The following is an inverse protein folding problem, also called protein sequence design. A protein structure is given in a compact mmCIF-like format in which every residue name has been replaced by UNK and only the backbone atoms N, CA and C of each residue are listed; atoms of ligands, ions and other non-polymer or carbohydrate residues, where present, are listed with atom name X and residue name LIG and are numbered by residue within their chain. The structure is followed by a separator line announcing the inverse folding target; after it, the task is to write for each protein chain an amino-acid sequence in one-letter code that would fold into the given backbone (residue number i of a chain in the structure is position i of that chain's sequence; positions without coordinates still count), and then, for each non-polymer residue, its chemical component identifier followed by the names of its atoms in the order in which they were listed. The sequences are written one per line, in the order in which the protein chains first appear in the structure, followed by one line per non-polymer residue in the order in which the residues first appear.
data_IF_366528433034
#
_entry.id   IF_366528433034
#
_cell.length_a   1.000
_cell.length_b   1.000
_cell.length_c   1.000
_cell.angle_alpha   90.00
_cell.angle_beta   90.00
_cell.angle_gamma   90.00
#
_symmetry.space_group_name_H-M   'P 1'
#
loop_
_entity.id
_entity.type
_entity.pdbx_description
1 polymer ?
#
# COMPACT_ATOMS: atom_id res chain seq x y z
N UNK A 1 -3.31 15.95 23.15
CA UNK A 1 -3.56 15.56 21.73
C UNK A 1 -2.19 14.96 20.73
N UNK A 2 -1.89 13.60 20.08
CA UNK A 2 -0.78 13.23 19.65
C UNK A 2 -0.61 13.83 18.11
N UNK A 3 0.26 14.73 17.73
CA UNK A 3 0.36 15.28 16.47
C UNK A 3 0.09 14.47 15.28
N UNK A 4 1.29 12.62 15.63
CA UNK A 4 0.97 12.26 14.85
C UNK A 4 -0.22 11.62 14.11
N UNK A 5 -1.20 11.78 15.24
CA UNK A 5 -2.55 10.96 15.06
C UNK A 5 -3.52 12.16 14.31
N UNK A 6 -3.26 13.15 14.73
CA UNK A 6 -4.15 14.30 13.62
C UNK A 6 -3.66 14.83 12.03
N UNK A 7 -2.43 14.17 12.27
CA UNK A 7 -1.71 14.00 11.28
C UNK A 7 -2.46 13.04 9.92
N UNK A 8 -2.51 11.49 10.69
CA UNK A 8 -3.24 10.37 9.93
C UNK A 8 -4.32 10.65 9.98
N UNK A 9 -5.52 11.80 11.07
CA UNK A 9 -6.62 11.34 10.32
C UNK A 9 -6.93 12.78 9.40
N UNK A 10 -6.04 14.01 9.54
CA UNK A 10 -6.01 14.75 8.09
C UNK A 10 -6.20 13.88 6.67
N UNK A 11 -4.96 12.85 6.41
CA UNK A 11 -4.65 12.35 5.55
C UNK A 11 -6.52 11.57 5.19
N UNK A 12 -6.79 10.51 6.10
CA UNK A 12 -7.97 9.85 6.22
C UNK A 12 -9.19 10.96 5.67
N UNK A 13 -8.82 12.53 5.41
CA UNK A 13 -10.36 12.94 5.17
C UNK A 13 -10.70 13.21 6.52
N UNK A 14 -10.95 12.71 7.75
CA UNK A 14 -11.66 12.64 8.67
C UNK A 14 -11.23 13.69 9.83
N UNK A 15 -11.99 14.48 10.22
CA UNK A 15 -12.17 15.25 11.81
C UNK A 15 -13.00 14.37 12.75
N UNK A 16 -11.95 13.21 13.70
CA UNK A 16 -12.65 13.12 14.76
C UNK A 16 -13.33 13.97 15.58
N UNK A 17 -14.63 13.75 15.88
CA UNK A 17 -15.47 15.19 16.54
C UNK A 17 -15.48 14.05 18.53
N UNK A 18 -15.41 13.34 18.17
CA UNK A 18 -15.90 12.58 19.48
C UNK A 18 -15.31 11.17 20.10
N UNK A 19 -14.44 10.34 19.34
CA UNK A 19 -14.22 8.96 19.49
C UNK A 19 -13.15 8.83 17.94
N UNK A 20 -11.77 9.04 18.12
CA UNK A 20 -11.01 8.10 17.44
C UNK A 20 -10.88 6.44 17.60
N UNK A 21 -11.58 5.80 16.91
CA UNK A 21 -11.53 4.11 16.73
C UNK A 21 -9.90 4.23 15.60
N UNK A 22 -8.68 3.64 16.50
CA UNK A 22 -8.03 3.36 15.75
C UNK A 22 -7.96 2.16 15.44
N UNK A 23 -7.67 1.29 14.77
CA UNK A 23 -7.71 0.21 14.34
C UNK A 23 -7.09 -0.89 15.51
N UNK A 24 -7.33 -1.89 16.08
CA UNK A 24 -6.61 -2.66 17.27
C UNK A 24 -6.21 -3.95 16.13
N UNK A 25 -4.91 -3.99 16.39
CA UNK A 25 -4.29 -4.81 15.86
C UNK A 25 -5.16 -6.35 15.47
N UNK A 26 -5.96 -7.22 15.04
CA UNK A 26 -5.98 -8.40 15.42
C UNK A 26 -4.89 -9.22 15.70
N UNK A 27 -4.85 -9.70 18.04
CA UNK A 27 -3.82 -10.34 17.89
C UNK A 27 -3.53 -11.58 17.28
N UNK A 28 -4.91 -12.19 16.38
CA UNK A 28 -4.34 -13.36 15.60
C UNK A 28 -3.63 -13.00 14.73
N UNK A 29 -2.96 -12.20 13.81
CA UNK A 29 -2.11 -12.09 12.84
C UNK A 29 -0.81 -11.45 13.80
N UNK A 30 -0.37 -12.51 14.18
CA UNK A 30 1.17 -12.49 13.98
C UNK A 30 2.11 -13.59 13.43
N UNK A 31 1.46 -13.34 11.60
CA UNK A 31 2.77 -13.96 11.28
C UNK A 31 4.11 -13.46 11.43
N UNK A 32 5.14 -14.54 12.09
CA UNK A 32 6.56 -14.74 12.43
C UNK A 32 7.23 -14.54 11.30
N UNK A 33 7.23 -14.51 10.01
CA UNK A 33 7.83 -14.73 8.91
C UNK A 33 6.97 -14.49 7.91
N UNK A 34 6.73 -13.27 7.28
CA UNK A 34 6.03 -13.01 5.89
C UNK A 34 6.94 -11.83 5.17
N UNK A 35 7.05 -13.15 3.75
CA UNK A 35 7.55 -12.12 2.56
C UNK A 35 6.58 -11.96 1.44
N UNK A 36 7.24 -10.95 0.56
CA UNK A 36 6.22 -10.53 -0.40
C UNK A 36 7.05 -10.86 -2.13
N UNK A 37 5.96 -11.08 -3.05
CA UNK A 37 7.03 -10.93 -4.12
C UNK A 37 5.58 -10.09 -4.87
N UNK A 38 6.75 -8.93 -5.40
CA UNK A 38 6.12 -7.75 -6.57
C UNK A 38 6.07 -7.65 -7.65
N UNK A 39 5.39 -7.54 -8.64
CA UNK A 39 5.52 -7.52 -10.26
C UNK A 39 4.79 -5.78 -10.28
N UNK A 40 6.04 -5.10 -11.14
CA UNK A 40 5.64 -4.13 -11.05
C UNK A 40 5.92 -3.79 -12.15
N UNK A 41 5.15 -2.70 -13.36
CA UNK A 41 5.35 -1.93 -14.61
C UNK A 41 5.31 -0.73 -14.70
N UNK A 42 5.98 -0.15 -15.18
CA UNK A 42 6.15 1.53 -15.62
C UNK A 42 5.99 1.86 -16.76
N UNK A 43 5.57 2.92 -17.40
CA UNK A 43 5.42 3.47 -18.55
C UNK A 43 5.90 5.02 -18.32
N UNK A 44 6.87 5.44 -18.71
CA UNK A 44 7.34 7.04 -18.92
C UNK A 44 6.86 7.63 -20.21
N UNK A 45 6.32 8.40 -20.30
CA UNK A 45 6.12 9.39 -21.27
C UNK A 45 6.42 11.08 -21.23
N UNK A 46 7.08 11.10 -22.20
CA UNK A 46 7.74 12.70 -22.15
C UNK A 46 8.76 12.54 -21.40
N UNK A 47 9.42 11.45 -20.85
CA UNK A 47 10.65 11.69 -19.97
C UNK A 47 10.24 12.09 -18.51
N UNK A 48 8.81 12.95 -18.25
CA UNK A 48 8.74 13.26 -16.97
C UNK A 48 7.33 12.41 -16.51
N UNK A 49 6.41 12.12 -16.67
CA UNK A 49 5.47 11.74 -16.98
C UNK A 49 5.30 10.02 -16.54
N UNK A 50 4.89 9.50 -15.74
CA UNK A 50 5.37 7.94 -15.22
C UNK A 50 3.82 7.32 -15.00
N UNK A 51 3.06 6.43 -15.49
CA UNK A 51 2.23 6.13 -14.87
C UNK A 51 2.50 4.20 -14.95
N UNK A 52 1.67 3.62 -14.02
CA UNK A 52 2.14 2.20 -13.92
C UNK A 52 1.23 1.64 -12.66
N UNK A 53 1.38 0.23 -12.74
CA UNK A 53 1.07 -0.04 -11.54
C UNK A 53 1.49 -1.57 -11.12
N UNK A 54 1.32 -1.93 -9.82
CA UNK A 54 1.98 -3.20 -9.05
C UNK A 54 0.63 -3.94 -8.73
N UNK A 55 1.01 -5.47 -8.66
CA UNK A 55 0.47 -6.85 -7.81
C UNK A 55 1.48 -7.25 -7.04
N UNK A 56 1.19 -7.13 -5.91
CA UNK A 56 1.70 -7.91 -4.29
C UNK A 56 1.18 -9.18 -4.18
N UNK A 57 2.11 -10.18 -4.02
CA UNK A 57 1.33 -10.98 -3.28
C UNK A 57 1.98 -11.74 -2.37
N UNK A 58 1.44 -11.51 -0.96
CA UNK A 58 2.26 -11.98 0.46
C UNK A 58 2.19 -13.46 0.52
N UNK A 59 3.65 -14.06 1.05
CA UNK A 59 3.75 -14.90 1.10
C UNK A 59 4.05 -15.20 2.37
N UNK A 60 2.90 -16.28 2.88
CA UNK A 60 3.13 -16.33 4.69
C UNK A 60 3.81 -17.77 4.83
N UNK A 61 5.02 -17.55 5.72
CA UNK A 61 5.11 -18.64 6.44
C UNK A 61 4.61 -19.61 7.17
N UNK A 62 4.19 -21.12 7.75
CA UNK A 62 3.62 -22.27 8.17
C UNK A 62 4.93 -22.59 9.28
N UNK A 63 4.60 -23.36 9.93
CA UNK A 63 5.54 -24.68 10.62
C UNK A 63 6.17 -25.09 9.40
N UNK A 64 5.22 -26.04 8.97
CA UNK A 64 5.39 -26.71 8.08
C UNK A 64 5.60 -26.36 6.37
N UNK A 65 5.45 -25.26 5.81
CA UNK A 65 4.83 -24.72 4.68
C UNK A 65 4.66 -23.45 3.88
N UNK A 66 5.10 -22.93 3.20
CA UNK A 66 4.46 -21.70 2.56
C UNK A 66 4.03 -21.63 2.00
N UNK A 67 2.94 -20.94 2.15
CA UNK A 67 1.44 -20.50 2.16
C UNK A 67 0.77 -18.75 1.00
N UNK A 68 0.30 -19.27 0.32
CA UNK A 68 -0.37 -18.23 -0.40
C UNK A 68 -1.81 -18.19 -1.00
N UNK A 69 -2.58 -17.15 -0.46
CA UNK A 69 -3.68 -16.56 -0.58
C UNK A 69 -4.05 -15.51 -1.44
N UNK A 70 -4.77 -15.97 -2.70
CA UNK A 70 -4.91 -14.90 -3.65
C UNK A 70 -5.88 -13.38 -2.92
N UNK A 71 -6.87 -14.12 -2.27
CA UNK A 71 -7.49 -12.82 -1.62
C UNK A 71 -6.93 -12.19 -0.71
N UNK A 72 -5.09 -11.80 -0.40
CA UNK A 72 -4.72 -11.32 0.01
C UNK A 72 -3.62 -10.06 -1.08
N UNK A 73 -3.97 -10.69 -2.15
CA UNK A 73 -3.07 -9.63 -3.09
C UNK A 73 -3.34 -7.89 -2.70
N UNK A 74 -2.17 -7.23 -3.15
CA UNK A 74 -2.59 -6.17 -3.03
C UNK A 74 -2.59 -5.45 -4.88
N UNK A 75 -2.91 -4.66 -4.70
CA UNK A 75 -2.83 -3.98 -6.48
C UNK A 75 -2.73 -2.42 -6.01
N UNK A 76 -1.70 -2.01 -6.92
CA UNK A 76 -1.42 -0.96 -6.70
C UNK A 76 -1.59 0.29 -8.17
N UNK A 77 -2.53 1.07 -8.20
CA UNK A 77 -2.07 2.14 -10.01
C UNK A 77 -1.56 3.38 -9.17
N UNK A 78 -0.22 3.90 -9.82
CA UNK A 78 0.47 4.72 -9.74
C UNK A 78 0.48 5.78 -11.12
N UNK A 79 0.64 6.88 -10.38
CA UNK A 79 1.09 8.01 -11.45
C UNK A 79 1.97 8.79 -11.35
N UNK A 80 2.59 10.19 -11.90
CA UNK A 80 2.92 11.10 -11.98
C UNK A 80 4.20 12.17 -11.84
N UNK A 81 4.38 12.70 -11.90
CA UNK A 81 5.82 13.78 -12.64
C UNK A 81 7.34 13.53 -11.98
N UNK A 82 8.14 13.05 -12.89
CA UNK A 82 9.77 12.77 -12.32
C UNK A 82 10.36 13.95 -13.03
N UNK A 83 11.38 14.60 -12.16
CA UNK A 83 12.38 15.33 -12.73
C UNK A 83 13.44 15.41 -12.02
N UNK A 84 14.57 14.44 -12.52
CA UNK A 84 15.60 14.59 -11.91
C UNK A 84 15.99 14.12 -10.24
N UNK A 85 16.10 14.40 -9.38
CA UNK A 85 16.00 14.19 -7.70
C UNK A 85 14.45 13.85 -7.34
N UNK A 86 14.04 14.99 -8.12
CA UNK A 86 11.91 15.42 -7.59
C UNK A 86 11.28 14.16 -8.01
N UNK A 87 10.54 13.96 -7.55
CA UNK A 87 9.03 13.25 -8.14
C UNK A 87 8.14 13.75 -7.44
N UNK A 88 6.72 13.77 -7.56
CA UNK A 88 5.37 13.68 -6.87
C UNK A 88 4.33 12.82 -7.92
N UNK A 89 3.80 12.64 -6.92
CA UNK A 89 2.75 11.67 -7.38
C UNK A 89 1.77 11.07 -6.68
N UNK A 90 0.55 10.53 -7.51
CA UNK A 90 -0.70 9.84 -6.77
C UNK A 90 -0.29 8.23 -6.88
N UNK A 91 -0.67 7.50 -5.88
CA UNK A 91 -1.20 6.25 -5.63
C UNK A 91 -2.15 5.79 -4.82
N UNK A 92 -2.80 4.51 -6.25
CA UNK A 92 -4.31 4.55 -5.47
C UNK A 92 -3.92 2.70 -4.93
N UNK A 93 -4.05 2.42 -4.05
CA UNK A 93 -3.51 1.11 -3.16
C UNK A 93 -5.33 0.21 -2.87
N UNK A 94 -5.41 -0.94 -3.64
CA UNK A 94 -6.89 -1.40 -3.23
C UNK A 94 -6.20 -3.10 -3.08
N UNK A 95 -7.57 -3.48 -1.80
CA UNK A 95 -7.11 -4.64 -2.07
C UNK A 95 -8.20 -5.73 -2.57
N UNK A 96 -7.86 -5.85 -3.96
CA UNK A 96 -9.65 -6.67 -4.53
C UNK A 96 -9.40 -8.31 -4.44
N UNK A 97 -10.52 -9.08 -3.94
CA UNK A 97 -10.80 -10.01 -3.94
C UNK A 97 -10.56 -10.73 -5.31
N UNK A 98 -9.21 -11.97 -5.41
CA UNK A 98 -9.11 -11.86 -6.88
C UNK A 98 -10.46 -12.87 -7.19
N UNK A 99 -10.99 -13.73 -6.08
CA UNK A 99 -11.58 -14.82 -6.05
C UNK A 99 -13.22 -14.24 -5.90
N UNK A 100 -14.15 -13.82 -7.10
CA UNK A 100 -15.40 -13.34 -7.24
C UNK A 100 -16.33 -14.49 -6.10
N UNK A 101 -16.33 -15.13 -5.65
CA UNK A 101 -17.00 -16.48 -5.54
C UNK A 101 -16.90 -16.13 -3.55
N UNK A 102 -15.53 -15.94 -3.39
CA UNK A 102 -15.58 -15.80 -1.94
C UNK A 102 -16.37 -14.84 -1.23
N UNK A 103 -17.67 -14.61 -0.55
CA UNK A 103 -18.32 -14.10 -0.02
C UNK A 103 -18.05 -14.04 1.56
N UNK A 104 -17.17 -14.73 1.74
CA UNK A 104 -16.62 -14.54 3.33
C UNK A 104 -15.54 -13.61 3.92
N UNK A 105 -14.43 -12.94 2.43
CA UNK A 105 -13.78 -12.21 2.36
C UNK A 105 -14.75 -10.96 3.16
N UNK A 106 -14.48 -10.71 4.45
CA UNK A 106 -15.16 -9.39 5.09
C UNK A 106 -13.74 -8.78 5.66
N UNK A 107 -13.20 -7.80 4.87
CA UNK A 107 -11.86 -6.91 4.91
C UNK A 107 -12.02 -6.03 6.16
N UNK A 108 -10.83 -6.96 7.28
CA UNK A 108 -10.71 -6.40 8.50
C UNK A 108 -10.09 -5.31 8.74
N UNK A 109 -9.92 -4.32 7.08
CA UNK A 109 -8.91 -3.25 6.97
C UNK A 109 -9.48 -2.68 6.02
N UNK A 110 -9.44 -1.29 5.67
CA UNK A 110 -9.69 -0.22 4.43
C UNK A 110 -9.21 -1.11 3.10
N UNK A 111 -9.93 -1.61 2.61
CA UNK A 111 -10.25 -2.12 0.84
C UNK A 111 -9.35 -1.20 0.09
N UNK A 112 -9.06 -0.11 0.27
CA UNK A 112 -8.51 0.68 -0.51
C UNK A 112 -7.69 2.00 0.02
N UNK A 113 -6.79 2.79 -0.37
CA UNK A 113 -6.45 3.92 0.25
C UNK A 113 -5.76 4.85 -0.74
N UNK A 114 -5.64 6.05 -1.05
CA UNK A 114 -5.15 6.84 -2.14
C UNK A 114 -3.96 7.80 -1.24
N UNK A 115 -2.74 7.97 -1.56
CA UNK A 115 -1.49 8.60 -1.35
C UNK A 115 -1.22 9.89 -2.26
N UNK A 116 -0.99 10.83 -1.56
CA UNK A 116 -0.54 12.03 -2.65
C UNK A 116 1.13 12.15 -2.17
N UNK A 117 2.15 11.67 -3.10
CA UNK A 117 3.35 11.64 -2.67
C UNK A 117 4.21 13.02 -3.26
N UNK A 118 5.74 13.17 -2.17
CA UNK A 118 6.50 13.79 -2.88
C UNK A 118 7.48 13.07 -2.67
N UNK A 119 8.50 12.12 -3.36
CA UNK A 119 9.87 11.80 -2.86
C UNK A 119 11.16 12.93 -3.50
N UNK A 120 12.13 12.63 -2.48
CA UNK A 120 13.27 13.26 -2.99
C UNK A 120 14.09 12.57 -3.17
N UNK A 121 15.25 11.90 -3.92
CA UNK A 121 16.11 10.77 -4.27
C UNK A 121 17.40 11.49 -4.36
N UNK A 122 18.55 10.84 -3.49
CA UNK A 122 19.71 11.31 -3.59
C UNK A 122 20.92 10.09 -3.97
N UNK A 123 21.98 9.95 -4.31
CA UNK A 123 22.72 9.22 -4.76
C UNK A 123 23.90 9.42 -3.58
N UNK A 124 24.28 8.61 -2.77
CA UNK A 124 25.83 9.18 -1.40
C UNK A 124 26.92 8.17 -2.40
N UNK A 125 27.99 8.89 -2.53
CA UNK A 125 28.98 8.06 -3.47
C UNK A 125 28.86 8.25 -4.92
N UNK A 126 29.26 8.70 -5.78
CA UNK A 126 29.48 8.39 -7.33
C UNK A 126 30.61 8.11 -7.70
N UNK A 127 31.45 7.02 -8.25
CA UNK A 127 32.10 7.38 -9.88
C UNK A 127 30.68 7.22 -11.05
#
# INVERSE_FOLDING_TARGET
MNWLIFIFALELGWLPIDSLKMYEQPTSYQSSQSGYIQFESEVELFKHIFIGGSIRTYIDKNKYSYDFWPTRDGYMFYTGLRYDILEIGFRHYCTHPVVPWDYQFNPIWEGAYEEIYFRISGKIGGD
#
